data_IF_972879722161
#
_entry.id   IF_972879722161
#
_cell.length_a   1.000
_cell.length_b   1.000
_cell.length_c   1.000
_cell.angle_alpha   90.00
_cell.angle_beta   90.00
_cell.angle_gamma   90.00
#
_symmetry.space_group_name_H-M   'P 1'
#
loop_
_entity.id
_entity.type
_entity.pdbx_description
1 polymer ?
#
# COMPACT_ATOMS: atom_id res chain seq x y z
N UNK A 1 44.65 -33.42 -4.20
CA UNK A 1 44.93 -33.15 -3.17
C UNK A 1 43.13 -32.64 -2.30
N UNK A 2 42.99 -33.21 -1.44
CA UNK A 2 42.26 -32.92 -0.76
C UNK A 2 41.71 -31.68 0.29
N UNK A 3 41.40 -30.96 0.40
CA UNK A 3 41.43 -29.56 1.46
C UNK A 3 40.33 -29.34 1.98
N UNK A 4 39.83 -29.66 3.13
CA UNK A 4 39.48 -28.46 4.42
C UNK A 4 38.17 -28.09 3.96
N UNK A 5 37.10 -28.61 4.74
CA UNK A 5 35.74 -28.29 5.10
C UNK A 5 36.02 -27.40 6.50
N UNK A 6 35.74 -25.95 6.50
CA UNK A 6 36.13 -24.88 7.39
C UNK A 6 34.86 -25.15 8.20
N UNK A 7 34.78 -24.63 9.69
CA UNK A 7 33.56 -24.94 10.36
C UNK A 7 33.05 -23.22 10.59
N UNK A 8 31.54 -23.70 11.28
CA UNK A 8 31.03 -22.07 11.94
C UNK A 8 31.27 -22.40 13.01
N UNK A 9 31.23 -20.82 13.54
CA UNK A 9 31.06 -20.64 14.50
C UNK A 9 29.70 -20.04 15.44
N UNK A 10 28.87 -20.68 15.94
CA UNK A 10 27.58 -20.21 16.76
C UNK A 10 28.41 -19.22 17.52
N UNK A 11 27.83 -18.17 18.07
CA UNK A 11 27.63 -17.44 18.84
C UNK A 11 26.69 -16.01 18.97
N UNK A 12 25.89 -15.61 19.58
CA UNK A 12 25.92 -15.80 21.16
C UNK A 12 23.95 -14.55 21.11
N UNK A 13 23.44 -15.16 22.02
CA UNK A 13 21.60 -14.11 22.03
C UNK A 13 22.53 -13.06 23.15
N UNK A 14 21.59 -11.75 22.74
CA UNK A 14 21.40 -10.73 23.61
C UNK A 14 19.44 -10.47 23.09
N UNK A 15 18.83 -10.99 24.46
CA UNK A 15 17.40 -10.22 24.51
C UNK A 15 17.25 -8.74 25.47
N UNK A 16 16.88 -7.71 24.68
CA UNK A 16 16.47 -6.67 25.26
C UNK A 16 14.75 -6.49 24.95
N UNK A 17 14.46 -6.19 26.23
CA UNK A 17 12.94 -6.76 26.51
C UNK A 17 13.00 -4.86 27.18
N UNK A 18 11.72 -4.52 26.17
CA UNK A 18 11.68 -3.26 26.14
C UNK A 18 9.72 -3.02 26.65
N UNK A 19 10.06 -2.39 27.81
CA UNK A 19 8.02 -2.75 28.50
C UNK A 19 8.18 -1.11 28.31
N UNK A 20 7.81 -0.64 27.08
CA UNK A 20 6.87 1.30 27.40
C UNK A 20 5.19 0.68 28.21
N UNK A 21 5.52 1.12 29.34
CA UNK A 21 4.28 1.67 30.41
C UNK A 21 3.48 2.53 29.64
N UNK A 22 2.08 2.46 29.24
CA UNK A 22 1.32 3.18 28.78
C UNK A 22 0.14 3.77 30.00
N UNK A 23 0.75 4.97 30.07
CA UNK A 23 0.32 5.77 30.99
C UNK A 23 -1.30 5.76 30.77
N UNK A 24 -2.47 5.69 31.39
CA UNK A 24 -3.75 5.60 31.11
C UNK A 24 -4.03 7.33 31.79
N UNK A 25 -4.06 8.54 31.03
CA UNK A 25 -4.54 9.38 31.58
C UNK A 25 -5.93 9.01 31.18
N UNK A 26 -6.61 9.14 32.44
CA UNK A 26 -7.70 9.59 32.36
C UNK A 26 -8.10 10.91 32.80
N UNK A 27 -8.94 12.10 31.70
CA UNK A 27 -9.50 13.31 32.38
C UNK A 27 -10.62 12.89 32.44
N UNK A 28 -11.73 13.04 33.46
CA UNK A 28 -12.92 13.31 34.00
C UNK A 28 -12.62 14.79 34.91
N UNK A 29 -13.19 15.63 33.79
CA UNK A 29 -13.49 17.14 34.04
C UNK A 29 -14.67 17.57 33.73
N UNK A 30 -15.24 17.53 33.87
CA UNK A 30 -16.84 17.71 33.19
C UNK A 30 -18.37 17.89 34.38
N UNK A 31 -18.66 18.79 35.26
CA UNK A 31 -19.80 19.19 35.79
C UNK A 31 -20.57 19.93 34.54
N UNK A 32 -22.00 18.88 34.73
CA UNK A 32 -23.17 19.45 33.84
C UNK A 32 -23.48 21.12 34.27
N UNK A 33 -23.63 21.84 33.30
CA UNK A 33 -24.34 22.96 33.59
C UNK A 33 -24.69 23.50 32.23
N UNK A 34 -26.20 23.10 31.72
CA UNK A 34 -26.82 24.31 31.13
C UNK A 34 -26.72 24.49 29.46
N UNK A 35 -27.84 23.86 29.11
CA UNK A 35 -28.08 23.79 27.58
C UNK A 35 -29.02 25.76 27.61
N UNK A 36 -28.84 26.39 27.00
CA UNK A 36 -29.30 27.19 25.76
C UNK A 36 -28.41 28.58 25.14
N UNK A 37 -28.81 28.52 24.38
CA UNK A 37 -28.45 29.73 23.49
C UNK A 37 -26.84 30.42 22.93
N UNK A 38 -27.14 30.39 21.67
CA UNK A 38 -25.78 31.18 21.05
C UNK A 38 -25.06 30.73 19.81
N UNK A 39 -26.36 31.58 18.88
CA UNK A 39 -26.10 31.43 17.39
C UNK A 39 -24.61 31.80 17.37
N UNK A 40 -24.24 31.14 16.06
CA UNK A 40 -22.80 30.95 15.49
C UNK A 40 -22.64 29.91 14.65
N UNK A 41 -23.66 29.43 13.68
CA UNK A 41 -23.21 28.76 12.57
C UNK A 41 -22.34 29.72 11.43
N UNK A 42 -21.07 29.68 12.32
CA UNK A 42 -19.65 29.97 11.09
C UNK A 42 -19.84 28.68 10.48
N UNK A 43 -20.51 27.88 9.10
CA UNK A 43 -20.51 26.99 8.67
C UNK A 43 -19.20 27.34 7.66
N UNK A 44 -17.90 26.82 8.24
CA UNK A 44 -17.23 26.56 7.20
C UNK A 44 -17.19 25.51 6.06
N UNK A 45 -18.24 25.69 5.43
CA UNK A 45 -18.53 24.60 4.12
C UNK A 45 -17.01 24.20 4.00
N UNK A 46 -16.57 23.11 4.45
CA UNK A 46 -15.64 22.11 4.24
C UNK A 46 -15.93 21.64 3.31
N UNK A 47 -14.91 21.88 2.11
CA UNK A 47 -14.82 21.31 0.66
C UNK A 47 -14.83 19.87 1.10
N UNK A 48 -15.89 18.93 0.40
CA UNK A 48 -15.75 17.80 0.46
C UNK A 48 -14.54 17.53 0.06
N UNK A 49 -13.76 16.13 0.77
CA UNK A 49 -12.91 15.69 0.21
C UNK A 49 -13.29 14.76 -0.59
N UNK A 50 -12.51 15.11 -2.17
CA UNK A 50 -12.47 13.68 -2.91
C UNK A 50 -11.94 12.39 -3.06
N UNK A 51 -13.36 11.76 -3.21
CA UNK A 51 -12.57 9.88 -2.89
C UNK A 51 -11.63 9.87 -3.77
N UNK A 52 -10.08 8.91 -3.04
CA UNK A 52 -9.26 8.18 -3.93
C UNK A 52 -9.78 7.23 -4.94
N UNK A 53 -9.70 7.36 -6.33
CA UNK A 53 -9.86 6.83 -6.95
C UNK A 53 -8.74 5.54 -7.84
N UNK A 54 -8.19 5.08 -8.35
CA UNK A 54 -7.62 4.29 -8.95
C UNK A 54 -8.02 3.81 -10.54
N UNK A 55 -7.11 4.29 -11.23
CA UNK A 55 -7.41 4.26 -12.54
C UNK A 55 -6.42 3.58 -13.24
N UNK A 56 -7.12 2.32 -13.62
CA UNK A 56 -6.17 1.42 -14.33
C UNK A 56 -6.34 1.60 -15.55
N UNK A 57 -5.08 1.91 -16.41
CA UNK A 57 -5.13 1.98 -17.63
C UNK A 57 -4.47 0.73 -18.50
N UNK A 58 -5.17 0.10 -19.11
CA UNK A 58 -4.69 -1.00 -19.93
C UNK A 58 -5.43 -0.64 -21.69
N UNK A 59 -5.07 -1.09 -22.41
CA UNK A 59 -6.00 -0.93 -23.57
C UNK A 59 -6.58 -2.37 -23.58
N UNK A 60 -7.88 -2.40 -22.74
CA UNK A 60 -8.60 -3.48 -22.66
C UNK A 60 -9.94 -3.11 -23.80
N UNK A 61 -9.68 -4.37 -24.12
CA UNK A 61 -11.20 -4.84 -24.90
C UNK A 61 -11.93 -6.13 -24.05
N UNK A 62 -12.58 -5.95 -23.32
CA UNK A 62 -13.37 -6.96 -22.52
C UNK A 62 -12.45 -7.67 -21.53
N UNK A 63 -11.29 -6.98 -21.05
CA UNK A 63 -11.05 -7.74 -19.90
C UNK A 63 -9.58 -8.21 -20.57
N UNK A 64 -9.26 -8.78 -21.82
CA UNK A 64 -8.57 -9.08 -22.59
C UNK A 64 -7.53 -7.85 -23.09
N UNK A 65 -6.14 -8.61 -22.51
CA UNK A 65 -5.02 -7.38 -22.87
C UNK A 65 -4.32 -8.23 -23.84
N UNK A 66 -3.66 -7.31 -25.04
CA UNK A 66 -2.66 -7.78 -25.67
C UNK A 66 -1.12 -7.68 -24.63
N UNK A 67 -0.67 -8.54 -25.18
CA UNK A 67 0.65 -9.20 -24.23
C UNK A 67 1.48 -8.33 -24.52
N UNK A 68 1.88 -7.53 -25.46
CA UNK A 68 2.80 -6.79 -25.62
C UNK A 68 1.74 -5.06 -25.51
N UNK A 69 1.24 -4.70 -24.66
CA UNK A 69 0.28 -3.57 -24.20
C UNK A 69 1.01 -2.91 -22.71
N UNK A 70 1.57 -1.78 -22.99
CA UNK A 70 1.68 -1.24 -21.82
C UNK A 70 0.73 -1.09 -20.32
N UNK A 71 0.94 -1.50 -19.21
CA UNK A 71 -0.22 -1.70 -18.23
C UNK A 71 0.43 -0.37 -17.64
N UNK A 72 -0.56 0.23 -16.99
CA UNK A 72 -0.34 1.53 -16.60
C UNK A 72 -0.99 2.19 -15.15
N UNK A 73 -0.81 2.32 -14.06
CA UNK A 73 -1.85 2.32 -13.03
C UNK A 73 -1.12 3.88 -12.08
N UNK A 74 -2.56 4.87 -12.13
CA UNK A 74 -2.51 6.19 -11.47
C UNK A 74 -3.41 6.31 -10.63
N UNK A 75 -3.04 6.82 -9.74
CA UNK A 75 -4.48 7.71 -8.53
C UNK A 75 -4.88 8.86 -9.01
N UNK A 76 -6.24 8.96 -9.29
CA UNK A 76 -6.94 10.03 -9.49
C UNK A 76 -7.00 10.32 -7.61
N UNK A 77 -7.32 11.92 -7.85
CA UNK A 77 -7.57 12.59 -6.42
C UNK A 77 -6.74 12.16 -5.56
N UNK A 78 -5.58 11.73 -5.54
CA UNK A 78 -4.39 11.01 -4.49
C UNK A 78 -3.05 10.56 -5.05
N UNK A 79 -2.41 9.75 -4.48
CA UNK A 79 -0.86 9.53 -4.94
C UNK A 79 -0.76 8.03 -4.22
N UNK A 80 -0.02 7.27 -5.17
CA UNK A 80 -0.06 5.81 -4.78
C UNK A 80 1.38 5.57 -4.23
N UNK A 81 1.51 4.78 -2.93
CA UNK A 81 1.94 5.06 -2.12
C UNK A 81 3.49 3.47 -2.55
N UNK A 82 2.19 2.63 -2.97
CA UNK A 82 3.13 1.42 -3.74
C UNK A 82 1.99 0.63 -4.15
N UNK A 83 2.78 -0.29 -5.20
CA UNK A 83 1.84 -1.20 -6.20
C UNK A 83 2.58 -2.27 -5.82
N UNK A 84 1.58 -3.41 -6.09
CA UNK A 84 1.96 -4.92 -6.58
C UNK A 84 1.51 -5.51 -7.40
N UNK A 85 1.80 -5.72 -8.65
CA UNK A 85 1.57 -6.86 -9.51
C UNK A 85 1.90 -8.57 -9.01
N UNK A 86 1.06 -9.01 -9.43
CA UNK A 86 0.85 -10.82 -9.27
C UNK A 86 -0.11 -11.73 -10.65
N UNK A 87 0.72 -12.41 -10.93
CA UNK A 87 -0.09 -13.82 -11.76
C UNK A 87 -0.27 -15.17 -10.84
N UNK A 88 -1.58 -15.08 -11.37
CA UNK A 88 -2.26 -16.71 -10.56
C UNK A 88 -2.87 -15.73 -9.26
N UNK A 89 -3.55 -17.06 -8.39
CA UNK A 89 -4.34 -16.70 -6.97
C UNK A 89 -4.38 -16.00 -5.83
N UNK A 90 -2.76 -16.06 -5.67
CA UNK A 90 -2.29 -15.78 -4.39
C UNK A 90 -0.84 -14.71 -5.09
N UNK A 91 -0.05 -13.66 -3.76
CA UNK A 91 0.80 -12.88 -4.06
C UNK A 91 2.09 -14.13 -3.56
N UNK A 92 3.09 -14.39 -4.06
CA UNK A 92 4.33 -14.94 -3.50
C UNK A 92 5.76 -14.83 -4.02
N UNK A 93 6.71 -15.44 -3.76
CA UNK A 93 7.72 -15.20 -4.53
C UNK A 93 7.44 -16.18 -5.57
N UNK A 94 8.28 -16.09 -6.68
CA UNK A 94 7.94 -15.97 -8.25
C UNK A 94 6.44 -15.88 -8.58
N UNK A 95 5.90 -15.04 -8.52
CA UNK A 95 4.52 -15.11 -8.71
C UNK A 95 4.85 -13.59 -8.85
N UNK A 96 5.05 -12.65 -8.16
CA UNK A 96 5.31 -11.03 -8.51
C UNK A 96 5.70 -10.72 -9.90
N UNK A 97 5.47 -9.90 -10.25
CA UNK A 97 5.52 -9.27 -11.52
C UNK A 97 6.58 -7.84 -11.36
N UNK A 98 7.41 -7.64 -12.35
CA UNK A 98 8.38 -6.25 -11.39
C UNK A 98 7.16 -5.00 -12.74
N UNK A 99 7.26 -3.84 -11.45
CA UNK A 99 7.02 -2.67 -12.06
C UNK A 99 7.95 -1.53 -11.44
N UNK A 100 7.68 -0.57 -11.51
CA UNK A 100 7.90 0.54 -11.17
C UNK A 100 7.31 1.62 -11.25
N UNK A 101 7.54 2.66 -10.19
CA UNK A 101 6.67 4.18 -9.68
C UNK A 101 8.09 5.05 -10.39
N UNK A 102 7.18 6.11 -11.55
CA UNK A 102 7.35 7.13 -11.68
C UNK A 102 7.83 8.29 -10.80
N UNK A 103 8.35 9.48 -10.65
CA UNK A 103 8.04 10.79 -10.06
C UNK A 103 7.04 11.50 -9.52
N UNK A 104 6.04 11.21 -10.70
CA UNK A 104 4.66 11.62 -10.87
C UNK A 104 3.74 10.69 -10.89
N UNK A 105 4.32 9.71 -9.65
CA UNK A 105 3.07 8.52 -8.77
C UNK A 105 2.58 8.10 -9.95
N UNK A 106 2.91 7.87 -11.47
CA UNK A 106 2.50 6.08 -11.92
C UNK A 106 3.42 5.47 -11.75
N UNK A 107 2.23 4.40 -11.54
CA UNK A 107 2.99 3.10 -11.58
C UNK A 107 3.14 2.27 -13.16
N UNK A 108 4.11 1.68 -13.58
CA UNK A 108 4.17 0.99 -14.59
C UNK A 108 4.87 -0.45 -14.89
N UNK A 109 4.13 -1.72 -15.29
CA UNK A 109 4.32 -2.57 -15.90
C UNK A 109 6.20 -2.98 -16.24
N UNK A 110 6.99 -3.57 -15.73
CA UNK A 110 8.22 -3.45 -16.88
C UNK A 110 8.22 -4.57 -17.53
N UNK A 111 7.70 -5.70 -17.48
CA UNK A 111 7.59 -7.28 -17.92
C UNK A 111 6.37 -7.35 -19.42
N UNK A 112 6.53 -8.04 -20.15
CA UNK A 112 5.52 -8.49 -21.36
C UNK A 112 4.60 -8.80 -20.56
N UNK A 113 3.77 -9.11 -21.10
CA UNK A 113 2.47 -9.75 -20.64
C UNK A 113 2.17 -11.30 -20.80
N UNK A 114 2.35 -12.31 -20.36
CA UNK A 114 2.39 -13.58 -20.60
C UNK A 114 0.40 -14.46 -21.62
N UNK A 115 0.37 -15.22 -22.61
CA UNK A 115 -0.63 -15.25 -22.63
C UNK A 115 -1.43 -16.15 -21.96
N UNK A 116 -2.75 -15.72 -21.67
CA UNK A 116 -3.66 -16.62 -20.94
C UNK A 116 -3.45 -16.77 -19.30
N UNK A 117 -2.61 -15.68 -19.17
CA UNK A 117 -2.43 -15.25 -17.56
C UNK A 117 -3.41 -14.41 -17.14
N UNK A 118 -3.99 -14.73 -16.15
CA UNK A 118 -4.60 -13.61 -15.33
C UNK A 118 -3.58 -12.76 -14.54
N UNK A 119 -3.59 -11.32 -14.63
CA UNK A 119 -2.75 -10.71 -13.27
C UNK A 119 -3.68 -9.87 -12.59
N UNK A 120 -3.42 -10.25 -11.01
CA UNK A 120 -3.59 -8.79 -10.04
C UNK A 120 -2.99 -7.60 -9.58
N UNK A 121 -3.57 -6.52 -9.81
CA UNK A 121 -2.38 -5.64 -9.73
C UNK A 121 -3.10 -4.30 -8.04
N UNK A 122 -2.54 -4.65 -7.51
CA UNK A 122 -3.22 -4.17 -5.50
C UNK A 122 -1.98 -2.84 -5.03
N UNK A 123 -2.69 -1.80 -5.34
CA UNK A 123 -2.31 -0.48 -4.74
C UNK A 123 -2.49 -0.46 -3.09
#
# INVERSE_FOLDING_TARGET
MPGARSRRPLAAAAAAVVTLALAACTVDSGSGAERVGGSGSSGSDAAAIEPFEAALQVDERGGRVPVDSQVRLAAEHGTLDRVVAYHGQQRGPGSTVAGDMSADGVWTLQEDLEPGRTYTVVS
#
